data_IF_452480681154
#
_entry.id   IF_452480681154
#
_cell.length_a   1.000
_cell.length_b   1.000
_cell.length_c   1.000
_cell.angle_alpha   90.00
_cell.angle_beta   90.00
_cell.angle_gamma   90.00
#
_symmetry.space_group_name_H-M   'P 1'
#
loop_
_entity.id
_entity.type
_entity.pdbx_description
1 polymer ?
#
# COMPACT_ATOMS: atom_id res chain seq x y z
N UNK A 1 9.14 2.34 -0.73
CA UNK A 1 9.52 2.31 0.58
C UNK A 1 10.21 0.72 0.76
N UNK A 2 9.56 -0.16 0.41
CA UNK A 2 10.24 -1.31 0.31
C UNK A 2 11.15 -1.61 -0.50
N UNK A 3 10.97 -1.18 -2.09
CA UNK A 3 11.71 -1.50 -3.20
C UNK A 3 10.82 -2.52 -4.06
N UNK A 4 9.83 -3.10 -3.33
CA UNK A 4 8.89 -4.26 -4.13
C UNK A 4 7.49 -4.07 -4.76
N UNK A 5 8.20 -4.03 -5.93
CA UNK A 5 6.87 -3.84 -6.60
C UNK A 5 6.76 -2.60 -7.68
N UNK A 6 6.20 -2.19 -8.86
CA UNK A 6 5.76 -1.20 -9.46
C UNK A 6 4.48 -0.45 -9.64
N UNK A 7 4.30 0.55 -9.25
CA UNK A 7 2.78 0.99 -8.85
C UNK A 7 1.60 0.93 -9.58
N UNK A 8 1.98 0.92 -11.24
CA UNK A 8 1.53 0.78 -12.62
C UNK A 8 1.27 -0.53 -13.10
N UNK A 9 2.34 -1.47 -12.77
CA UNK A 9 2.10 -2.64 -13.01
C UNK A 9 1.50 -3.91 -12.26
N UNK A 10 1.72 -3.82 -10.90
CA UNK A 10 1.59 -5.06 -9.76
C UNK A 10 0.60 -4.72 -9.02
N UNK A 11 -0.13 -3.51 -9.22
CA UNK A 11 -1.30 -3.04 -7.94
C UNK A 11 -3.04 -3.40 -8.76
N UNK A 12 -3.89 -4.05 -8.94
CA UNK A 12 -5.05 -4.51 -9.12
C UNK A 12 -6.39 -4.18 -8.29
N UNK A 13 -7.54 -3.81 -9.22
CA UNK A 13 -8.39 -3.63 -8.26
C UNK A 13 -8.47 -4.91 -7.75
N UNK A 14 -9.34 -5.13 -6.47
CA UNK A 14 -9.19 -6.44 -5.91
C UNK A 14 -10.40 -7.38 -6.62
N UNK A 15 -11.51 -6.28 -7.05
CA UNK A 15 -12.15 -7.13 -8.35
C UNK A 15 -11.76 -7.80 -9.15
N UNK A 16 -10.47 -7.70 -9.60
CA UNK A 16 -9.82 -8.69 -10.39
C UNK A 16 -9.89 -10.15 -10.33
N UNK A 17 -9.66 -10.32 -9.03
CA UNK A 17 -9.95 -11.24 -8.65
C UNK A 17 -11.60 -12.21 -9.06
N UNK A 18 -12.24 -11.61 -9.16
CA UNK A 18 -13.68 -11.94 -9.75
C UNK A 18 -13.37 -13.10 -11.25
N UNK A 19 -12.64 -12.22 -12.29
CA UNK A 19 -12.30 -13.21 -13.49
C UNK A 19 -11.90 -15.04 -13.18
N UNK A 20 -11.08 -14.90 -12.05
CA UNK A 20 -10.49 -16.17 -11.75
C UNK A 20 -11.84 -17.52 -10.92
N UNK A 21 -12.82 -16.66 -10.11
CA UNK A 21 -13.43 -17.34 -9.51
C UNK A 21 -14.18 -17.74 -10.45
N UNK A 22 -14.88 -16.71 -11.48
CA UNK A 22 -16.17 -16.80 -12.59
C UNK A 22 -15.65 -18.22 -13.80
N UNK A 23 -14.10 -18.39 -13.79
CA UNK A 23 -13.65 -19.28 -14.43
C UNK A 23 -13.75 -20.70 -13.74
N UNK A 24 -13.32 -20.41 -12.12
CA UNK A 24 -13.49 -21.72 -11.09
C UNK A 24 -14.93 -22.11 -11.56
N UNK A 25 -15.76 -21.49 -11.02
CA UNK A 25 -17.16 -22.02 -11.23
C UNK A 25 -17.79 -22.42 -12.28
N UNK A 26 -17.50 -22.12 -13.14
CA UNK A 26 -17.51 -22.56 -14.59
C UNK A 26 -17.23 -24.13 -14.64
N UNK A 27 -15.92 -24.26 -14.15
CA UNK A 27 -14.91 -25.45 -14.07
C UNK A 27 -15.99 -26.27 -12.89
N UNK A 28 -16.56 -26.13 -11.97
CA UNK A 28 -17.23 -26.98 -11.02
C UNK A 28 -18.82 -26.51 -11.26
N UNK A 29 -19.48 -26.13 -11.92
CA UNK A 29 -20.76 -25.90 -11.93
C UNK A 29 -21.55 -27.46 -12.40
N UNK A 30 -21.00 -28.57 -12.53
CA UNK A 30 -21.63 -29.71 -12.04
C UNK A 30 -21.22 -30.81 -11.01
N UNK A 31 -20.59 -29.72 -10.03
CA UNK A 31 -19.88 -30.42 -8.79
C UNK A 31 -20.98 -30.25 -7.31
N UNK A 32 -21.61 -31.87 -7.08
CA UNK A 32 -22.57 -31.71 -5.92
C UNK A 32 -22.68 -30.91 -4.88
N UNK A 33 -21.56 -29.96 -4.53
CA UNK A 33 -21.47 -29.47 -3.34
C UNK A 33 -20.98 -28.22 -3.67
N UNK A 34 -21.08 -27.26 -4.71
CA UNK A 34 -20.52 -25.94 -5.64
C UNK A 34 -22.10 -25.07 -5.46
N UNK A 35 -22.44 -24.98 -4.16
CA UNK A 35 -24.16 -24.36 -3.74
C UNK A 35 -23.97 -23.06 -3.45
N UNK A 36 -22.64 -22.69 -3.13
CA UNK A 36 -22.08 -20.99 -3.10
C UNK A 36 -21.29 -20.35 -4.17
N UNK A 37 -20.46 -21.15 -4.69
CA UNK A 37 -19.89 -21.01 -6.25
C UNK A 37 -18.46 -20.51 -5.33
N UNK A 38 -17.66 -19.65 -5.90
CA UNK A 38 -15.93 -19.85 -5.68
C UNK A 38 -16.13 -18.15 -4.77
N UNK A 39 -15.13 -17.90 -3.84
CA UNK A 39 -14.84 -16.93 -3.66
C UNK A 39 -14.16 -15.69 -4.63
N UNK A 40 -15.73 -14.79 -4.89
CA UNK A 40 -15.83 -13.78 -5.76
C UNK A 40 -15.92 -12.60 -5.01
N UNK A 41 -14.47 -11.01 -5.42
CA UNK A 41 -14.88 -10.20 -4.91
C UNK A 41 -15.31 -8.93 -5.39
N UNK A 42 -16.94 -8.73 -6.10
CA UNK A 42 -17.35 -8.23 -6.86
C UNK A 42 -17.49 -6.47 -6.37
N UNK A 43 -16.75 -6.40 -5.73
CA UNK A 43 -16.77 -4.77 -5.16
C UNK A 43 -16.41 -3.88 -6.26
N UNK A 44 -16.83 -2.66 -5.95
CA UNK A 44 -16.04 -1.84 -7.17
C UNK A 44 -14.58 -1.25 -7.48
N UNK A 45 -13.84 -1.53 -7.97
CA UNK A 45 -12.81 -1.15 -8.85
C UNK A 45 -12.23 -0.35 -7.49
N UNK A 46 -12.49 1.04 -7.13
CA UNK A 46 -12.26 1.98 -6.40
C UNK A 46 -12.42 1.50 -4.75
N UNK A 47 -12.90 0.28 -4.42
CA UNK A 47 -12.78 -0.23 -3.48
C UNK A 47 -11.63 -0.48 -2.08
N UNK A 48 -10.88 -1.01 -3.12
CA UNK A 48 -9.18 -1.94 -2.78
C UNK A 48 -8.42 -2.30 -4.12
N UNK A 49 -7.36 -2.17 -4.01
CA UNK A 49 -6.13 -2.77 -4.59
C UNK A 49 -5.50 -3.75 -3.75
N UNK A 50 -4.97 -4.51 -4.76
CA UNK A 50 -4.01 -5.91 -3.99
C UNK A 50 -2.93 -5.65 -5.32
N UNK A 51 -1.48 -6.22 -4.52
CA UNK A 51 -0.25 -6.88 -5.03
C UNK A 51 -0.45 -8.11 -4.67
N UNK A 52 -0.09 -9.32 -5.39
CA UNK A 52 0.27 -10.73 -5.13
C UNK A 52 1.71 -10.41 -5.38
N UNK A 53 2.37 -11.24 -4.40
CA UNK A 53 3.75 -11.72 -4.41
C UNK A 53 3.89 -12.93 -3.97
N UNK A 54 4.83 -13.56 -5.38
CA UNK A 54 5.50 -14.74 -5.25
C UNK A 54 6.51 -15.23 -4.07
N UNK A 55 6.41 -15.63 -2.86
CA UNK A 55 7.84 -15.76 -2.34
C UNK A 55 8.13 -17.19 -2.07
N UNK A 56 9.86 -17.24 -2.32
CA UNK A 56 10.31 -18.29 -1.94
C UNK A 56 11.17 -18.91 -0.18
N UNK A 57 10.28 -19.33 0.03
CA UNK A 57 10.35 -19.81 1.42
C UNK A 57 12.36 -20.30 1.71
N UNK A 58 12.29 -20.87 1.06
CA UNK A 58 14.30 -21.67 1.05
C UNK A 58 14.91 -19.72 0.76
N UNK A 59 15.35 -19.62 -0.44
CA UNK A 59 16.00 -18.36 -0.64
C UNK A 59 15.71 -16.95 -0.26
N UNK A 60 14.27 -17.07 0.29
CA UNK A 60 13.95 -15.69 0.61
C UNK A 60 13.68 -14.84 -0.45
N UNK A 61 14.10 -15.24 -1.57
CA UNK A 61 13.22 -14.11 -3.15
C UNK A 61 12.04 -14.25 -3.21
N UNK A 62 11.84 -12.85 -3.35
CA UNK A 62 10.06 -12.41 -3.39
C UNK A 62 9.92 -11.48 -4.24
N UNK A 63 9.46 -11.69 -5.38
CA UNK A 63 8.83 -10.99 -6.83
C UNK A 63 6.91 -10.81 -6.98
N UNK A 64 6.89 -9.82 -7.02
CA UNK A 64 5.76 -10.00 -7.68
C UNK A 64 5.05 -10.58 -9.07
N UNK A 65 3.78 -11.00 -8.82
CA UNK A 65 3.27 -12.16 -10.07
C UNK A 65 3.05 -11.92 -10.98
N UNK A 66 2.92 -10.86 -10.83
CA UNK A 66 2.93 -9.65 -12.40
C UNK A 66 4.01 -9.11 -12.95
N UNK A 67 5.10 -9.28 -12.31
CA UNK A 67 6.21 -9.13 -13.22
C UNK A 67 6.41 -10.37 -14.24
N UNK A 68 6.00 -11.60 -13.75
CA UNK A 68 6.16 -13.02 -14.53
C UNK A 68 4.98 -14.08 -14.54
N UNK A 69 3.53 -13.12 -14.86
CA UNK A 69 2.65 -13.30 -14.92
C UNK A 69 1.71 -12.21 -15.60
N UNK A 70 1.77 -12.29 -16.64
CA UNK A 70 0.86 -11.09 -17.41
C UNK A 70 -0.85 -10.66 -17.13
N UNK A 71 -1.00 -10.23 -16.23
CA UNK A 71 -2.16 -10.19 -15.51
C UNK A 71 -3.08 -9.78 -16.41
N UNK A 72 -3.78 -8.68 -17.23
CA UNK A 72 -4.53 -7.95 -17.77
C UNK A 72 -4.92 -8.97 -18.80
N UNK A 73 -3.57 -9.37 -19.72
CA UNK A 73 -3.74 -10.64 -20.90
C UNK A 73 -4.32 -11.95 -20.78
N UNK A 74 -3.67 -12.14 -19.75
CA UNK A 74 -4.19 -13.31 -18.80
C UNK A 74 -5.77 -13.72 -18.51
N UNK A 75 -6.16 -12.50 -18.03
CA UNK A 75 -7.76 -12.10 -18.17
C UNK A 75 -8.19 -12.19 -19.14
N UNK A 76 -8.21 -11.57 -19.95
CA UNK A 76 -8.80 -11.43 -21.53
C UNK A 76 -8.67 -12.84 -21.91
N UNK A 77 -8.02 -13.50 -21.88
CA UNK A 77 -7.74 -14.61 -22.19
C UNK A 77 -9.17 -15.91 -21.50
N UNK A 78 -8.63 -15.58 -20.24
CA UNK A 78 -9.90 -16.50 -19.63
C UNK A 78 -11.24 -16.15 -19.91
N UNK A 79 -11.11 -14.92 -19.70
CA UNK A 79 -12.53 -14.64 -20.30
C UNK A 79 -13.12 -15.30 -21.75
N UNK A 80 -12.26 -15.60 -22.77
CA UNK A 80 -12.52 -16.34 -23.74
C UNK A 80 -13.32 -17.71 -23.52
N UNK A 81 -11.88 -18.23 -22.81
CA UNK A 81 -12.48 -19.54 -21.64
C UNK A 81 -13.95 -20.01 -20.91
N UNK A 82 -13.95 -18.82 -20.46
CA UNK A 82 -15.56 -18.47 -20.10
C UNK A 82 -16.67 -18.02 -20.81
N UNK A 83 -16.23 -17.85 -21.68
CA UNK A 83 -17.85 -17.39 -22.99
C UNK A 83 -17.73 -18.16 -23.43
N UNK A 84 -16.30 -19.31 -24.16
CA UNK A 84 -16.50 -20.65 -24.68
C UNK A 84 -17.14 -21.65 -24.22
N UNK A 85 -17.79 -21.18 -22.61
CA UNK A 85 -18.51 -22.57 -22.06
C UNK A 85 -18.75 -23.50 -21.91
N UNK A 86 -17.14 -24.16 -22.32
CA UNK A 86 -17.30 -25.43 -22.80
C UNK A 86 -16.94 -26.42 -21.41
N UNK A 87 -16.94 -27.67 -21.49
CA UNK A 87 -17.30 -28.66 -20.02
C UNK A 87 -15.89 -29.25 -19.60
N UNK A 88 -15.62 -29.08 -18.10
CA UNK A 88 -14.71 -29.36 -17.20
C UNK A 88 -13.20 -29.24 -17.55
N UNK A 89 -13.48 -30.22 -18.68
CA UNK A 89 -11.97 -30.51 -18.86
C UNK A 89 -11.09 -29.71 -20.14
N UNK A 90 -11.92 -29.50 -20.86
CA UNK A 90 -11.55 -27.86 -22.00
C UNK A 90 -11.41 -26.50 -21.11
N UNK A 91 -12.21 -26.70 -19.94
CA UNK A 91 -12.17 -24.91 -19.41
C UNK A 91 -10.81 -25.30 -18.55
N UNK A 92 -10.50 -26.37 -17.95
CA UNK A 92 -8.98 -26.68 -17.28
C UNK A 92 -7.70 -26.87 -18.54
N UNK A 93 -8.03 -27.34 -19.56
CA UNK A 93 -6.77 -27.06 -20.86
C UNK A 93 -6.90 -25.77 -21.21
N UNK A 94 -8.20 -24.92 -21.18
CA UNK A 94 -7.71 -23.29 -21.24
C UNK A 94 -7.23 -22.62 -20.55
N UNK A 95 -7.54 -23.09 -19.24
CA UNK A 95 -6.63 -21.92 -18.73
C UNK A 95 -5.19 -22.52 -18.22
N UNK A 96 -5.44 -24.26 -18.38
CA UNK A 96 -3.66 -24.00 -18.78
C UNK A 96 -2.52 -23.22 -19.73
N UNK A 97 -3.62 -23.55 -20.95
CA UNK A 97 -3.22 -22.78 -21.97
C UNK A 97 -2.39 -21.13 -21.62
N UNK A 98 -3.78 -20.43 -21.18
CA UNK A 98 -3.72 -19.44 -20.39
C UNK A 98 -2.35 -19.18 -20.05
N UNK A 99 -2.21 -20.02 -18.97
CA UNK A 99 -1.38 -19.61 -17.90
C UNK A 99 0.14 -19.51 -18.97
N UNK A 100 0.19 -20.67 -19.61
CA UNK A 100 1.53 -20.69 -20.05
C UNK A 100 1.99 -19.79 -21.45
N UNK A 101 0.73 -19.14 -21.65
CA UNK A 101 0.67 -17.93 -23.32
C UNK A 101 1.39 -16.39 -21.98
N UNK A 102 1.49 -16.34 -20.81
CA UNK A 102 0.98 -15.16 -20.21
C UNK A 102 1.89 -15.60 -19.20
N UNK A 103 2.81 -16.53 -19.28
CA UNK A 103 4.02 -16.75 -18.12
C UNK A 103 5.46 -16.28 -18.56
N UNK A 104 6.21 -15.44 -18.10
CA UNK A 104 7.81 -15.29 -18.46
C UNK A 104 8.30 -16.10 -16.89
N UNK A 105 9.49 -17.08 -17.57
CA UNK A 105 10.12 -17.58 -16.93
C UNK A 105 11.31 -16.65 -16.45
N UNK A 106 11.39 -15.69 -16.96
CA UNK A 106 13.31 -14.87 -16.82
C UNK A 106 12.77 -13.99 -15.86
N UNK A 107 11.53 -13.30 -15.51
CA UNK A 107 11.13 -12.40 -14.84
C UNK A 107 10.74 -13.25 -13.69
N UNK A 108 10.64 -14.91 -13.52
CA UNK A 108 10.05 -15.21 -12.12
C UNK A 108 11.11 -15.37 -11.17
N UNK A 109 10.91 -15.84 -9.65
CA UNK A 109 11.66 -16.55 -8.66
C UNK A 109 12.71 -17.92 -9.38
N UNK A 110 13.94 -17.28 -9.16
CA UNK A 110 14.81 -18.34 -9.92
C UNK A 110 14.35 -19.87 -10.10
N UNK A 111 13.89 -20.67 -8.90
CA UNK A 111 13.55 -21.80 -9.28
C UNK A 111 11.79 -21.77 -9.37
N UNK A 112 11.27 -20.98 -9.55
CA UNK A 112 9.92 -21.20 -9.83
C UNK A 112 9.55 -21.50 -11.02
N UNK A 113 8.79 -22.30 -11.71
CA UNK A 113 8.37 -23.06 -12.61
C UNK A 113 6.66 -23.09 -13.14
N UNK A 114 6.72 -23.25 -14.38
CA UNK A 114 5.51 -23.27 -15.11
C UNK A 114 4.52 -24.60 -14.33
N UNK A 115 5.43 -25.59 -13.84
CA UNK A 115 4.89 -26.52 -12.91
C UNK A 115 4.34 -26.23 -11.64
N UNK A 116 5.29 -25.01 -11.10
CA UNK A 116 4.76 -24.70 -10.21
C UNK A 116 3.52 -23.60 -10.05
N UNK A 117 3.75 -22.55 -11.09
CA UNK A 117 2.65 -22.12 -11.56
C UNK A 117 1.12 -22.66 -11.62
N UNK A 118 0.88 -23.73 -12.69
CA UNK A 118 0.04 -24.35 -12.63
C UNK A 118 -0.34 -25.43 -11.43
N UNK A 119 0.55 -25.85 -10.85
CA UNK A 119 0.23 -26.55 -9.36
C UNK A 119 -0.03 -25.55 -8.26
N UNK A 120 -0.34 -24.23 -8.31
CA UNK A 120 -0.68 -22.94 -7.81
C UNK A 120 -1.88 -23.20 -7.99
N UNK A 121 -2.08 -22.37 -9.25
CA UNK A 121 -3.67 -22.51 -9.34
C UNK A 121 -4.96 -23.51 -9.41
N UNK A 122 -3.89 -24.88 -9.61
CA UNK A 122 -4.71 -26.34 -8.89
C UNK A 122 -4.81 -26.32 -7.68
N UNK A 123 -3.61 -25.52 -6.93
CA UNK A 123 -3.75 -25.70 -5.60
C UNK A 123 -4.86 -24.38 -4.15
N UNK A 124 -5.07 -23.52 -5.78
CA UNK A 124 -6.60 -22.52 -4.94
C UNK A 124 -7.75 -23.00 -5.60
N UNK A 125 -7.67 -23.46 -6.85
CA UNK A 125 -8.93 -24.00 -6.90
C UNK A 125 -9.69 -25.43 -7.57
N UNK A 126 -8.65 -26.04 -6.76
CA UNK A 126 -9.03 -27.52 -7.08
C UNK A 126 -9.65 -27.92 -8.55
N UNK A 127 -8.83 -27.51 -9.33
CA UNK A 127 -9.18 -28.13 -10.70
C UNK A 127 -8.83 -29.52 -11.15
N UNK A 128 -7.83 -30.26 -11.29
CA UNK A 128 -7.85 -31.18 -10.67
C UNK A 128 -8.18 -32.90 -9.86
N UNK A 129 -8.63 -32.18 -9.23
CA UNK A 129 -9.53 -32.87 -7.71
C UNK A 129 -8.26 -33.39 -6.59
N UNK A 130 -7.07 -32.85 -7.12
CA UNK A 130 -6.08 -33.36 -6.45
C UNK A 130 -5.46 -33.11 -4.98
N UNK A 131 -5.29 -33.90 -4.03
CA UNK A 131 -5.87 -33.18 -2.63
C UNK A 131 -4.13 -32.65 -2.29
N UNK A 132 -3.82 -31.47 -2.00
CA UNK A 132 -2.73 -30.70 -1.24
C UNK A 132 -2.91 -30.32 0.19
N UNK A 133 -4.06 -30.94 0.78
CA UNK A 133 -4.15 -31.25 2.24
C UNK A 133 -5.56 -29.93 2.34
N UNK A 134 -6.37 -30.54 3.27
CA UNK A 134 -7.85 -29.37 3.86
C UNK A 134 -7.54 -28.15 3.93
N UNK A 135 -8.30 -27.58 4.00
CA UNK A 135 -8.38 -25.91 4.13
C UNK A 135 -9.58 -25.76 5.34
N UNK A 136 -10.58 -26.77 5.30
CA UNK A 136 -12.12 -26.62 6.04
C UNK A 136 -11.70 -26.90 7.19
N UNK A 137 -13.19 -26.60 8.30
CA UNK A 137 -12.59 -26.96 9.88
C UNK A 137 -12.62 -28.64 10.28
N UNK A 138 -12.23 -29.58 9.31
CA UNK A 138 -12.33 -30.56 9.31
C UNK A 138 -10.97 -30.57 9.54
N UNK A 139 -9.86 -30.19 8.94
CA UNK A 139 -8.58 -30.21 8.46
C UNK A 139 -7.45 -30.65 9.78
N UNK A 140 -6.69 -31.61 9.80
CA UNK A 140 -6.24 -32.47 10.32
C UNK A 140 -4.48 -31.14 10.12
N UNK A 141 -4.21 -31.94 11.41
CA UNK A 141 -2.64 -31.65 11.41
C UNK A 141 -1.69 -31.72 10.41
N UNK A 142 -1.83 -33.03 9.74
CA UNK A 142 -1.27 -33.86 8.27
C UNK A 142 -1.65 -32.86 6.89
N UNK A 143 -2.88 -32.65 6.99
CA UNK A 143 -3.62 -31.60 6.22
C UNK A 143 -2.49 -30.12 6.17
N UNK A 144 -2.50 -29.36 7.45
CA UNK A 144 -1.17 -28.47 7.74
C UNK A 144 -0.28 -28.28 7.69
N UNK A 145 0.66 -29.64 8.07
CA UNK A 145 2.25 -30.01 7.28
C UNK A 145 1.90 -30.40 5.52
N UNK A 146 1.05 -30.30 5.17
CA UNK A 146 1.17 -30.85 3.82
C UNK A 146 1.36 -29.71 3.17
N UNK A 147 0.21 -28.83 3.17
CA UNK A 147 -0.39 -27.30 2.71
C UNK A 147 1.35 -26.25 3.03
N UNK A 148 1.98 -26.83 4.41
CA UNK A 148 2.96 -26.02 4.67
C UNK A 148 4.82 -26.48 3.71
N UNK A 149 5.05 -27.99 3.20
CA UNK A 149 5.41 -28.49 3.05
C UNK A 149 6.23 -27.67 1.33
N UNK A 150 4.99 -26.92 0.96
CA UNK A 150 4.70 -26.29 -0.22
C UNK A 150 6.17 -25.21 -0.42
N UNK A 151 7.15 -25.20 -1.06
CA UNK A 151 8.13 -24.37 -1.08
C UNK A 151 7.96 -23.04 -1.34
N UNK A 152 6.61 -22.67 -1.52
CA UNK A 152 6.25 -21.33 -2.04
C UNK A 152 5.34 -20.87 -1.37
N UNK A 153 5.51 -19.62 -1.04
CA UNK A 153 3.94 -18.78 -0.27
C UNK A 153 3.66 -17.58 -1.31
N UNK A 154 2.64 -17.43 -1.11
CA UNK A 154 2.35 -16.33 -2.12
C UNK A 154 1.40 -15.74 -0.84
N UNK A 155 2.34 -14.01 -1.01
CA UNK A 155 1.43 -13.03 0.03
C UNK A 155 0.80 -12.23 -0.52
N UNK A 156 -0.70 -11.59 -0.13
CA UNK A 156 -1.54 -10.97 -0.34
C UNK A 156 -1.66 -9.41 -0.09
N UNK A 157 -1.10 -8.45 -0.85
CA UNK A 157 -0.67 -7.24 -0.22
C UNK A 157 -1.93 -6.30 -0.74
N UNK A 158 -2.88 -6.01 0.45
CA UNK A 158 -4.19 -5.54 0.10
C UNK A 158 -3.91 -4.01 0.31
N UNK A 159 -4.85 -2.69 0.08
CA UNK A 159 -4.55 -1.48 0.08
C UNK A 159 -5.90 -0.98 0.14
N UNK A 160 -6.90 -0.45 1.30
CA UNK A 160 -8.20 0.79 0.94
C UNK A 160 -7.94 1.99 1.54
N UNK A 161 -8.08 2.47 0.53
CA UNK A 161 -8.66 4.09 0.71
C UNK A 161 -9.82 4.51 1.33
N UNK A 162 -9.78 4.98 2.32
CA UNK A 162 -11.30 5.20 3.07
C UNK A 162 -11.76 6.89 2.25
N UNK A 163 -13.05 6.35 1.93
CA UNK A 163 -13.52 7.43 1.03
C UNK A 163 -13.98 9.09 2.30
N UNK A 164 -13.81 9.71 1.84
CA UNK A 164 -14.39 11.32 2.47
C UNK A 164 -14.50 12.34 1.55
N UNK A 165 -15.27 13.45 2.04
CA UNK A 165 -15.80 14.44 1.20
C UNK A 165 -15.53 15.26 -0.07
N UNK A 166 -14.24 14.85 -0.23
CA UNK A 166 -13.75 15.22 -1.51
C UNK A 166 -13.77 14.24 -2.56
N UNK A 167 -13.90 12.77 -2.06
CA UNK A 167 -13.57 11.60 -2.69
C UNK A 167 -15.20 10.64 -2.54
N UNK A 168 -16.08 11.13 -2.21
CA UNK A 168 -17.19 10.25 -1.82
C UNK A 168 -17.72 9.78 -3.14
N UNK A 169 -17.90 8.43 -3.29
CA UNK A 169 -18.53 7.98 -4.82
C UNK A 169 -19.60 7.29 -4.20
N UNK A 170 -20.62 7.25 -4.34
CA UNK A 170 -22.14 6.29 -4.11
C UNK A 170 -21.91 4.89 -4.81
N UNK A 171 -21.07 4.91 -5.85
CA UNK A 171 -20.98 3.79 -6.83
C UNK A 171 -20.46 2.33 -5.73
N UNK A 172 -19.17 2.78 -4.86
CA UNK A 172 -18.61 2.29 -3.94
C UNK A 172 -19.36 2.02 -2.74
N UNK A 173 -19.99 2.67 -2.07
CA UNK A 173 -21.15 2.47 -1.45
C UNK A 173 -22.02 1.48 -1.69
N UNK A 174 -22.96 1.50 -2.96
CA UNK A 174 -24.27 0.81 -3.67
C UNK A 174 -23.00 -0.92 -3.75
N UNK A 175 -21.78 -0.99 -3.96
CA UNK A 175 -21.41 -2.29 -4.29
C UNK A 175 -20.43 -2.37 -2.89
N UNK A 176 -20.97 -2.08 -1.79
CA UNK A 176 -19.91 -2.65 -0.99
C UNK A 176 -20.14 -3.35 0.01
N UNK A 177 -19.28 -4.85 -0.44
CA UNK A 177 -19.88 -6.32 0.10
C UNK A 177 -19.00 -6.90 1.40
N UNK A 178 -19.20 -5.65 2.39
CA UNK A 178 -18.34 -5.82 3.16
C UNK A 178 -19.58 -5.48 4.28
N UNK A 179 -20.41 -6.93 5.17
CA UNK A 179 -21.39 -6.43 6.05
C UNK A 179 -21.13 -6.11 7.45
N UNK A 180 -21.61 -4.96 7.47
CA UNK A 180 -21.68 -4.66 9.23
C UNK A 180 -23.29 -4.46 9.98
N UNK A 181 -22.90 -5.58 10.71
CA UNK A 181 -24.11 -5.61 11.65
C UNK A 181 -24.34 -4.64 12.82
N UNK A 182 -25.61 -4.10 12.47
CA UNK A 182 -26.26 -2.70 13.82
C UNK A 182 -27.41 -3.35 14.21
N UNK A 183 -28.17 -2.53 14.95
CA UNK A 183 -29.03 -2.82 16.09
C UNK A 183 -30.37 -2.34 15.31
N UNK A 184 -29.99 -1.52 13.88
CA UNK A 184 -30.94 -1.58 12.71
C UNK A 184 -31.28 -2.54 11.99
N UNK A 185 -30.32 -3.51 11.90
CA UNK A 185 -30.23 -4.43 10.68
C UNK A 185 -28.84 -4.46 10.24
N UNK A 186 -28.47 -4.94 9.20
CA UNK A 186 -27.00 -4.90 8.20
C UNK A 186 -27.36 -3.61 7.26
N UNK A 187 -25.95 -3.07 7.26
CA UNK A 187 -25.45 -1.87 6.39
C UNK A 187 -24.18 -1.85 5.86
N UNK A 188 -23.76 -1.91 5.02
CA UNK A 188 -22.53 -1.78 4.57
C UNK A 188 -21.35 -1.03 5.02
N UNK A 189 -20.36 -1.28 4.86
CA UNK A 189 -18.66 -1.13 5.77
C UNK A 189 -18.86 0.11 5.17
N UNK A 190 -19.08 1.12 3.91
CA UNK A 190 -18.79 2.33 3.28
C UNK A 190 -19.99 3.41 3.59
N UNK A 191 -21.22 2.94 4.03
CA UNK A 191 -22.53 3.23 4.02
C UNK A 191 -22.18 3.58 6.03
N UNK A 192 -21.50 3.16 7.24
CA UNK A 192 -21.49 3.03 8.12
C UNK A 192 -20.53 3.69 8.49
N UNK A 193 -19.25 3.53 8.00
CA UNK A 193 -18.02 4.64 8.22
C UNK A 193 -17.23 5.51 7.18
N UNK A 194 -18.04 5.75 6.82
CA UNK A 194 -17.49 6.53 5.19
C UNK A 194 -18.19 8.10 4.89
N UNK A 195 -17.76 8.90 4.55
CA UNK A 195 -18.34 10.31 4.30
C UNK A 195 -19.06 10.55 5.48
N UNK A 196 -20.63 10.84 4.85
CA UNK A 196 -21.39 11.35 5.94
C UNK A 196 -22.14 10.15 6.67
N UNK A 197 -21.06 9.30 6.81
CA UNK A 197 -21.59 7.91 7.23
C UNK A 197 -22.65 7.95 8.74
N UNK A 198 -23.59 6.53 8.52
CA UNK A 198 -24.58 6.65 9.47
C UNK A 198 -23.95 6.11 10.58
N UNK A 199 -22.65 5.64 11.26
CA UNK A 199 -22.08 5.67 12.29
C UNK A 199 -22.92 6.28 13.41
N UNK A 200 -22.08 7.56 13.10
CA UNK A 200 -22.82 8.78 14.22
C UNK A 200 -23.72 9.17 14.71
N UNK A 201 -24.67 8.45 14.07
CA UNK A 201 -26.04 8.32 13.87
C UNK A 201 -26.60 7.60 14.66
N UNK A 202 -25.70 6.04 14.48
CA UNK A 202 -26.28 4.43 15.16
C UNK A 202 -25.64 4.84 16.67
N UNK A 203 -24.32 5.24 16.36
CA UNK A 203 -23.54 5.12 18.11
C UNK A 203 -24.02 6.47 19.11
N UNK A 204 -24.82 6.99 18.57
CA UNK A 204 -25.36 8.20 19.10
C UNK A 204 -27.09 7.51 19.31
N UNK A 205 -27.44 6.98 18.88
CA UNK A 205 -28.57 6.60 19.30
C UNK A 205 -29.07 5.19 20.18
N UNK A 206 -27.90 4.57 20.06
CA UNK A 206 -27.48 3.60 21.32
C UNK A 206 -26.28 3.67 21.59
N UNK A 207 -25.98 4.86 22.38
CA UNK A 207 -25.00 5.22 23.35
C UNK A 207 -26.01 5.42 24.79
N UNK A 208 -25.45 4.27 25.31
CA UNK A 208 -25.71 4.24 26.69
C UNK A 208 -25.23 5.03 28.02
N UNK A 209 -24.00 5.62 27.75
CA UNK A 209 -23.62 6.74 28.55
C UNK A 209 -22.88 7.26 27.67
N UNK A 210 -23.03 8.84 28.42
CA UNK A 210 -21.52 9.91 27.90
C UNK A 210 -20.21 9.52 28.74
N UNK A 211 -19.27 9.79 27.94
CA UNK A 211 -17.67 10.06 28.29
C UNK A 211 -18.33 10.64 29.73
N UNK A 212 -18.53 12.08 30.26
CA UNK A 212 -18.12 12.50 31.15
C UNK A 212 -19.07 11.22 32.86
N UNK A 213 -20.21 10.77 32.26
CA UNK A 213 -21.16 10.25 33.13
C UNK A 213 -20.07 8.62 32.96
N UNK A 214 -20.09 8.57 32.55
CA UNK A 214 -19.13 7.01 32.77
C UNK A 214 -17.57 7.56 33.50
N UNK A 215 -17.00 8.13 33.26
CA UNK A 215 -16.10 8.55 34.29
C UNK A 215 -16.60 9.35 35.51
N UNK A 216 -17.22 9.67 36.14
CA UNK A 216 -18.31 10.20 36.76
C UNK A 216 -18.59 8.60 37.98
N UNK A 217 -19.03 7.42 37.06
CA UNK A 217 -19.90 6.48 37.83
C UNK A 217 -18.21 5.30 38.13
N UNK A 218 -17.32 5.63 37.12
CA UNK A 218 -16.37 4.46 37.17
C UNK A 218 -14.87 5.03 37.24
N UNK A 219 -14.88 6.28 37.91
CA UNK A 219 -13.86 6.87 37.57
C UNK A 219 -12.81 7.08 35.92
N UNK A 220 -11.71 7.88 36.15
CA UNK A 220 -11.04 7.93 35.03
C UNK A 220 -9.84 7.04 34.97
N UNK A 221 -9.68 6.00 33.66
CA UNK A 221 -8.39 5.09 33.50
C UNK A 221 -7.54 6.14 33.73
N UNK A 222 -6.24 5.48 34.18
CA UNK A 222 -4.61 6.33 33.87
C UNK A 222 -4.44 5.98 32.58
N UNK A 223 -4.02 7.39 31.39
CA UNK A 223 -3.81 7.60 30.38
C UNK A 223 -2.17 7.28 30.19
N UNK A 224 -1.27 6.94 29.85
CA UNK A 224 -0.24 6.47 29.62
C UNK A 224 0.48 6.67 28.42
N UNK A 225 0.99 8.02 28.37
CA UNK A 225 1.60 8.88 27.35
C UNK A 225 2.93 9.24 27.25
N UNK A 226 3.63 9.32 26.26
CA UNK A 226 5.41 10.16 26.03
C UNK A 226 6.30 9.75 26.97
N UNK A 227 6.35 7.50 27.01
CA UNK A 227 7.58 7.11 27.32
C UNK A 227 7.12 6.78 29.28
N UNK A 228 6.15 6.61 29.34
CA UNK A 228 5.64 7.16 31.35
C UNK A 228 5.22 5.31 31.29
N UNK A 229 6.25 4.94 32.55
CA UNK A 229 5.80 3.35 32.73
C UNK A 229 4.11 3.47 33.20
N UNK A 230 3.79 2.09 32.68
CA UNK A 230 2.40 1.67 32.83
C UNK A 230 2.10 1.03 34.50
N UNK A 231 1.34 1.05 35.07
CA UNK A 231 1.08 0.23 36.03
C UNK A 231 0.49 -0.92 35.57
N UNK A 232 0.90 -2.32 35.58
CA UNK A 232 0.76 -3.48 34.92
C UNK A 232 0.24 -4.25 36.37
N UNK A 233 -1.20 -4.81 36.42
CA UNK A 233 -1.20 -5.55 37.63
C UNK A 233 -0.67 -6.75 37.84
N UNK A 234 0.27 -7.29 36.66
CA UNK A 234 0.82 -8.62 36.67
C UNK A 234 2.11 -8.06 35.60
N UNK A 235 3.49 -8.66 35.33
CA UNK A 235 4.53 -8.36 34.86
C UNK A 235 4.82 -9.77 34.16
N UNK A 236 4.05 -10.72 33.90
CA UNK A 236 4.21 -12.10 33.61
C UNK A 236 3.93 -12.36 32.63
N UNK A 237 4.22 -12.96 31.52
CA UNK A 237 4.33 -12.75 29.88
C UNK A 237 4.66 -14.30 29.48
N UNK A 238 3.99 -14.42 28.45
CA UNK A 238 4.58 -15.71 27.61
C UNK A 238 5.77 -15.58 26.37
N UNK A 239 6.14 -14.14 26.73
CA UNK A 239 7.07 -13.83 25.39
C UNK A 239 8.57 -14.52 25.97
N UNK A 240 8.90 -15.47 25.29
CA UNK A 240 9.73 -16.12 25.70
C UNK A 240 11.69 -15.36 25.31
N UNK A 241 12.26 -14.38 25.89
CA UNK A 241 13.54 -13.54 25.04
C UNK A 241 14.36 -15.07 24.90
N UNK A 242 14.81 -14.75 23.63
CA UNK A 242 15.72 -15.73 23.48
C UNK A 242 17.61 -15.43 23.62
N UNK A 243 18.18 -15.50 24.58
CA UNK A 243 19.33 -15.05 25.27
C UNK A 243 20.05 -14.65 24.08
N UNK A 244 20.09 -15.98 23.57
CA UNK A 244 21.23 -15.98 22.12
C UNK A 244 21.23 -15.00 21.05
N UNK A 245 19.67 -14.15 21.08
CA UNK A 245 19.60 -12.40 20.41
C UNK A 245 19.89 -11.32 21.38
N UNK A 246 19.72 -11.57 22.44
CA UNK A 246 20.15 -10.28 23.12
C UNK A 246 21.20 -9.64 23.82
N UNK A 247 21.21 -8.84 23.12
CA UNK A 247 22.22 -7.65 23.38
C UNK A 247 22.39 -7.15 24.70
N UNK A 248 23.13 -6.79 25.50
CA UNK A 248 23.03 -5.49 26.76
C UNK A 248 23.75 -3.94 26.20
N UNK A 249 24.02 -4.22 24.51
CA UNK A 249 24.34 -3.42 23.83
C UNK A 249 23.00 -2.43 23.14
N UNK A 250 22.48 -1.39 23.15
CA UNK A 250 21.77 -0.47 22.19
C UNK A 250 21.88 -0.98 20.66
N UNK A 251 20.61 -1.22 20.33
CA UNK A 251 20.56 -1.78 18.83
C UNK A 251 20.84 -0.64 18.07
N UNK A 252 22.13 -0.46 17.30
CA UNK A 252 22.77 0.60 16.70
C UNK A 252 22.78 0.40 14.93
N UNK A 253 21.92 -0.83 14.69
CA UNK A 253 21.74 -1.34 13.48
C UNK A 253 21.47 -0.39 12.18
N UNK A 254 20.35 0.24 12.97
CA UNK A 254 19.94 1.13 11.48
C UNK A 254 20.97 2.38 11.58
N UNK A 255 21.50 2.76 12.40
CA UNK A 255 22.23 3.95 12.35
C UNK A 255 23.49 3.77 11.64
N UNK A 256 24.25 1.93 11.72
CA UNK A 256 25.71 1.69 11.06
C UNK A 256 24.69 2.01 9.66
N UNK A 257 23.55 1.35 9.17
CA UNK A 257 23.17 1.38 8.07
C UNK A 257 22.90 2.53 7.55
N UNK A 258 23.00 3.84 7.66
CA UNK A 258 22.31 5.11 7.90
C UNK A 258 20.84 5.16 7.54
N UNK A 259 19.84 4.55 7.80
CA UNK A 259 18.60 4.44 8.00
C UNK A 259 18.02 5.45 8.77
N UNK A 260 16.51 5.64 8.51
CA UNK A 260 16.21 6.23 9.42
C UNK A 260 15.15 5.63 10.75
N UNK A 261 15.50 6.29 12.07
CA UNK A 261 14.52 4.99 12.87
C UNK A 261 13.26 5.27 13.05
N UNK A 262 12.24 6.62 12.59
CA UNK A 262 11.31 6.93 12.68
C UNK A 262 10.97 7.74 11.61
N UNK A 263 9.33 8.10 11.09
CA UNK A 263 8.94 9.05 10.09
C UNK A 263 9.56 10.18 10.77
N UNK A 264 9.88 10.38 11.94
CA UNK A 264 10.35 12.64 11.94
C UNK A 264 11.99 12.79 11.68
N UNK A 265 12.47 11.45 11.76
CA UNK A 265 14.17 11.53 11.69
C UNK A 265 14.19 11.53 9.43
N UNK A 266 12.94 10.83 9.12
CA UNK A 266 12.95 10.70 7.45
C UNK A 266 12.36 11.97 7.03
N UNK A 267 11.86 12.28 8.02
CA UNK A 267 11.08 13.70 7.05
C UNK A 267 12.08 15.33 7.38
N UNK A 268 13.01 14.77 8.84
CA UNK A 268 14.19 15.93 9.01
C UNK A 268 15.22 15.44 8.05
N UNK A 269 15.66 14.32 7.41
CA UNK A 269 16.92 14.08 6.93
C UNK A 269 16.28 14.50 5.34
N UNK A 270 15.03 14.34 4.70
CA UNK A 270 14.40 14.82 3.68
C UNK A 270 14.33 16.22 3.40
N UNK A 271 13.93 16.99 4.26
CA UNK A 271 14.29 18.67 4.51
C UNK A 271 15.79 19.15 4.50
N UNK A 272 16.39 18.67 5.36
CA UNK A 272 17.81 18.95 5.81
C UNK A 272 18.33 18.71 4.00
N UNK A 273 18.03 17.60 3.37
CA UNK A 273 18.80 17.17 1.90
C UNK A 273 18.24 18.51 0.63
N UNK A 274 16.92 18.73 1.02
CA UNK A 274 16.32 19.88 0.32
C UNK A 274 17.07 21.63 0.36
N UNK A 275 16.86 21.64 1.72
CA UNK A 275 17.96 22.77 2.38
C UNK A 275 19.52 23.26 2.09
N UNK A 276 20.06 22.03 2.20
CA UNK A 276 21.41 21.89 2.10
C UNK A 276 21.63 21.80 0.60
N UNK A 277 21.18 22.05 -0.35
CA UNK A 277 21.25 22.09 -1.58
C UNK A 277 20.61 23.05 -2.61
N UNK A 278 19.31 24.25 -1.69
CA UNK A 278 19.17 25.45 -2.47
C UNK A 278 19.82 26.70 -2.30
N UNK A 279 20.22 26.93 -3.42
CA UNK A 279 20.77 27.92 -3.65
C UNK A 279 20.22 29.87 -3.17
N UNK A 280 18.95 29.32 -3.26
CA UNK A 280 18.07 30.68 -2.38
C UNK A 280 17.87 30.80 -1.30
N UNK A 281 18.40 29.48 -0.69
CA UNK A 281 17.96 29.48 0.60
C UNK A 281 19.46 30.18 1.26
N UNK A 282 20.27 29.19 0.72
CA UNK A 282 21.74 29.26 1.05
C UNK A 282 21.97 31.21 1.22
N UNK A 283 21.73 31.71 -0.01
CA UNK A 283 21.41 33.00 -0.33
C UNK A 283 20.98 34.22 1.03
N UNK A 284 19.54 33.46 0.83
CA UNK A 284 18.78 34.27 2.45
C UNK A 284 19.33 34.21 3.53
N UNK A 285 19.96 33.05 3.89
CA UNK A 285 20.63 32.75 5.02
C UNK A 285 22.01 33.47 5.21
N UNK A 286 23.14 33.82 4.23
CA UNK A 286 23.79 34.53 4.00
C UNK A 286 23.46 35.85 4.08
N UNK A 287 22.00 36.84 3.65
CA UNK A 287 21.83 37.91 3.56
C UNK A 287 21.45 38.07 5.40
N UNK A 288 20.81 37.29 5.67
CA UNK A 288 20.69 37.19 7.20
C UNK A 288 21.31 37.35 8.00
N UNK A 289 22.99 36.53 8.06
CA UNK A 289 23.81 36.01 8.74
C UNK A 289 24.61 37.66 8.43
N UNK A 290 24.99 38.59 7.17
CA UNK A 290 25.19 39.88 7.08
C UNK A 290 24.56 40.92 7.96
N UNK A 291 23.62 40.60 8.22
CA UNK A 291 22.88 41.45 8.92
C UNK A 291 22.44 41.28 10.50
N UNK A 292 22.34 40.26 10.57
CA UNK A 292 22.21 39.86 12.05
C UNK A 292 23.88 39.50 12.71
N UNK A 293 24.79 39.23 12.52
CA UNK A 293 26.00 39.01 13.01
C UNK A 293 26.60 39.66 12.62
N UNK A 294 27.02 40.10 11.08
CA UNK A 294 28.37 41.30 11.46
C UNK A 294 27.68 42.55 11.15
N UNK A 295 26.03 42.69 11.26
CA UNK A 295 25.83 44.07 11.28
C UNK A 295 26.27 44.54 10.26
N UNK A 296 26.22 44.25 9.44
CA UNK A 296 25.82 45.08 7.93
C UNK A 296 24.54 45.41 7.74
N UNK A 297 24.42 46.93 8.03
CA UNK A 297 22.91 48.00 7.53
C UNK A 297 22.42 47.17 6.63
N UNK A 298 21.22 46.61 6.17
CA UNK A 298 20.46 46.66 5.30
C UNK A 298 20.68 48.27 4.56
N UNK A 299 20.44 48.62 2.98
CA UNK A 299 20.75 49.75 2.84
C UNK A 299 19.15 50.20 2.62
N UNK A 300 18.78 51.03 4.33
CA UNK A 300 17.13 51.86 4.17
C UNK A 300 17.27 52.70 3.60
N UNK A 301 16.49 53.27 3.02
CA UNK A 301 16.26 54.03 1.83
C UNK A 301 15.55 55.44 2.63
N UNK A 302 16.54 56.24 3.33
CA UNK A 302 16.07 57.35 3.54
C UNK A 302 15.22 58.03 2.13
N UNK A 303 14.30 58.67 2.81
CA UNK A 303 13.08 59.06 1.80
C UNK A 303 12.61 57.97 0.83
N UNK A 304 12.95 56.96 0.58
CA UNK A 304 12.30 55.85 -0.15
C UNK A 304 12.92 56.36 -1.66
N UNK A 305 13.81 56.59 -1.51
CA UNK A 305 14.76 56.52 -3.30
C UNK A 305 15.92 55.74 -3.07
N UNK A 306 15.93 54.24 -4.20
CA UNK A 306 17.39 53.66 -4.32
C UNK A 306 18.31 54.30 -5.19
N UNK A 307 19.31 54.84 -4.84
CA UNK A 307 20.32 55.50 -5.37
C UNK A 307 20.93 54.66 -6.69
N UNK A 308 20.82 54.54 -8.00
CA UNK A 308 21.34 53.51 -9.08
C UNK A 308 22.77 53.10 -8.99
N UNK A 309 23.60 53.72 -7.75
CA UNK A 309 24.99 53.09 -7.55
C UNK A 309 25.06 51.87 -6.86
N UNK A 310 23.61 51.91 -6.29
CA UNK A 310 23.71 50.37 -5.48
C UNK A 310 23.61 49.22 -6.00
N UNK A 311 23.14 49.37 -7.88
CA UNK A 311 22.47 48.42 -8.10
C UNK A 311 23.92 47.51 -8.82
N UNK A 312 25.01 48.62 -8.86
CA UNK A 312 26.07 48.55 -9.83
C UNK A 312 27.38 47.12 -9.39
N UNK A 313 26.85 46.07 -9.58
CA UNK A 313 27.67 44.65 -9.40
C UNK A 313 28.94 44.99 -10.43
N UNK A 314 30.23 45.86 -9.42
CA UNK A 314 31.24 46.36 -10.30
C UNK A 314 32.20 44.57 -10.52
N UNK A 315 31.46 44.01 -11.31
CA UNK A 315 32.23 42.79 -12.34
C UNK A 315 33.25 43.49 -13.88
N UNK A 316 34.62 43.26 -13.77
CA UNK A 316 35.56 43.92 -14.45
C UNK A 316 34.76 43.59 -15.72
N UNK A 317 34.84 44.38 -16.64
CA UNK A 317 34.94 44.34 -18.27
C UNK A 317 34.88 43.01 -19.05
N UNK A 318 34.54 42.41 -19.83
CA UNK A 318 34.96 41.54 -21.01
C UNK A 318 35.09 42.66 -22.52
N UNK A 319 35.70 42.32 -23.67
CA UNK A 319 35.96 42.94 -24.47
C UNK A 319 36.56 42.08 -25.78
N UNK A 320 35.22 41.51 -26.14
CA UNK A 320 35.40 41.49 -27.76
C UNK A 320 34.46 40.36 -28.10
N UNK A 321 33.33 40.96 -29.52
CA UNK A 321 33.07 39.89 -30.44
C UNK A 321 31.46 38.92 -30.59
N UNK A 322 30.95 38.79 -31.05
CA UNK A 322 29.94 37.60 -31.92
C UNK A 322 29.11 36.59 -30.69
N UNK A 323 27.88 36.51 -31.42
CA UNK A 323 26.91 36.95 -32.02
C UNK A 323 25.41 35.93 -32.04
N UNK A 324 24.27 36.42 -32.83
CA UNK A 324 23.24 35.52 -32.85
C UNK A 324 22.44 35.13 -31.96
N UNK A 325 21.01 35.82 -32.01
CA UNK A 325 19.79 35.25 -31.43
C UNK A 325 18.92 33.96 -31.44
N UNK A 326 18.88 33.92 -30.55
CA UNK A 326 16.96 33.05 -30.61
C UNK A 326 16.28 33.13 -29.11
N UNK A 327 15.39 33.54 -28.06
CA UNK A 327 13.98 33.27 -28.66
C UNK A 327 13.48 31.57 -28.86
N UNK A 328 12.19 30.94 -28.38
CA UNK A 328 11.57 32.44 -26.83
C UNK A 328 11.77 31.67 -25.64
N UNK A 329 10.83 31.95 -24.76
CA UNK A 329 9.39 31.37 -24.49
C UNK A 329 9.38 31.64 -22.83
N UNK A 330 8.54 32.38 -22.17
CA UNK A 330 6.79 31.98 -21.98
C UNK A 330 6.71 30.66 -21.77
N UNK A 331 5.55 30.44 -20.68
CA UNK A 331 5.16 30.80 -19.33
C UNK A 331 4.43 29.60 -18.63
N UNK A 332 4.43 30.24 -17.32
CA UNK A 332 3.53 29.56 -16.49
C UNK A 332 2.83 29.89 -15.31
N UNK A 333 2.14 30.20 -14.69
CA UNK A 333 1.01 31.23 -13.91
C UNK A 333 0.91 31.39 -12.73
N UNK A 334 0.05 32.67 -12.45
CA UNK A 334 -0.16 33.24 -11.05
C UNK A 334 -1.37 32.39 -10.91
N UNK A 335 -1.52 32.33 -9.40
CA UNK A 335 -2.29 31.61 -8.31
C UNK A 335 -3.68 32.16 -7.38
N UNK A 336 -4.68 32.52 -7.15
CA UNK A 336 -5.50 33.26 -6.43
C UNK A 336 -5.83 34.43 -6.75
N UNK A 337 -6.80 34.91 -6.64
CA UNK A 337 -8.04 34.68 -5.65
C UNK A 337 -8.86 33.40 -6.42
#
# INVERSE_FOLDING_TARGET
>A
QTGLGEPARDWFPISFMSTFSDWADLMHVNDLKNDWGQLSCGCHPNCGTGMAVMIDKETKEAVPVTAFLHGDQLAKDIAKVNDASRGKFLTIVGMALCLMKNYDPFHSPKHFKLTDLLKKFDKNFNATGKNYGKVGPDRTIDDVMKRRNDRWNFLFIAGMWFQDLFNYDFRRTEQCIIPYATQEGEISFCAYNTGVGWRNIIEKMHMTATLSKWYEEHGRHEIFAGGKNVAMETKEHSLYLRDGIVTQEEQRDLDKLGIAKNAREEKMRARDAKQKNDPAYNARMASLYREVVLKEKPVASENGFIPLGALVKNNGKPLTAESAESVAEVAEPVAGD
#
